data_IF_642065617224
#
_entry.id   IF_642065617224
#
_cell.length_a   1.000
_cell.length_b   1.000
_cell.length_c   1.000
_cell.angle_alpha   90.00
_cell.angle_beta   90.00
_cell.angle_gamma   90.00
#
_symmetry.space_group_name_H-M   'P 1'
#
loop_
_entity.id
_entity.type
_entity.pdbx_description
1 polymer ?
#
# COMPACT_ATOMS: atom_id res chain seq x y z
N UNK A 1 -11.09 5.29 8.24
CA UNK A 1 -12.52 4.65 6.86
C UNK A 1 -11.86 3.12 6.05
N UNK A 2 -13.08 2.98 6.09
CA UNK A 2 -13.30 1.32 5.45
C UNK A 2 -11.82 0.56 5.24
N UNK A 3 -11.79 -0.46 5.88
CA UNK A 3 -11.00 -2.06 5.45
C UNK A 3 -11.34 -2.78 4.16
N UNK A 4 -12.32 -2.05 3.48
CA UNK A 4 -12.99 -2.17 2.40
C UNK A 4 -12.99 -2.48 0.92
N UNK A 5 -11.53 -0.50 1.26
CA UNK A 5 -11.26 -0.67 -0.37
C UNK A 5 -10.20 -1.85 -1.26
N UNK A 6 -9.83 -2.58 -0.37
CA UNK A 6 -8.66 -3.60 -0.81
C UNK A 6 -8.75 -4.71 -0.94
N UNK A 7 -10.11 -5.34 -0.75
CA UNK A 7 -11.01 -5.85 -0.84
C UNK A 7 -11.91 -6.08 -1.86
N UNK A 8 -12.49 -7.44 -2.77
CA UNK A 8 -13.42 -7.66 -3.90
C UNK A 8 -14.36 -8.81 -3.68
N UNK A 9 -15.02 -9.48 -3.60
CA UNK A 9 -15.99 -10.54 -3.69
C UNK A 9 -15.44 -11.76 -4.33
N UNK A 10 -14.02 -11.67 -4.75
CA UNK A 10 -13.25 -13.02 -5.27
C UNK A 10 -11.72 -12.96 -4.15
N UNK A 11 -11.86 -11.93 -3.30
CA UNK A 11 -10.84 -12.07 -2.98
C UNK A 11 -10.34 -13.14 -1.12
N UNK A 12 -9.87 -14.36 -1.43
CA UNK A 12 -9.64 -15.71 -0.54
C UNK A 12 -9.20 -14.86 0.86
N UNK A 13 -9.85 -15.74 2.16
CA UNK A 13 -9.50 -15.03 3.28
C UNK A 13 -8.35 -15.10 3.33
N UNK A 14 -7.14 -15.38 3.09
CA UNK A 14 -5.48 -15.41 3.22
C UNK A 14 -5.00 -13.63 2.93
N UNK A 15 -5.86 -12.91 1.97
CA UNK A 15 -5.52 -12.17 1.11
C UNK A 15 -6.57 -11.06 1.87
N UNK A 16 -7.87 -11.16 2.41
CA UNK A 16 -8.17 -10.34 3.23
C UNK A 16 -7.48 -10.03 4.89
N UNK A 17 -6.77 -10.95 5.23
CA UNK A 17 -5.60 -10.44 6.04
C UNK A 17 -4.16 -9.66 6.18
N UNK A 18 -3.79 -10.00 4.67
CA UNK A 18 -2.68 -9.14 4.29
C UNK A 18 -3.58 -7.57 3.94
N UNK A 19 -4.76 -7.82 3.40
CA UNK A 19 -4.83 -6.29 2.72
C UNK A 19 -5.75 -5.76 3.74
N UNK A 20 -6.17 -6.31 5.60
CA UNK A 20 -6.17 -5.44 6.32
C UNK A 20 -4.76 -5.05 6.99
N UNK A 21 -3.60 -5.38 7.20
CA UNK A 21 -2.56 -5.57 7.46
C UNK A 21 -1.87 -3.80 7.27
N UNK A 22 -2.56 -4.70 5.83
CA UNK A 22 -1.88 -3.23 4.53
C UNK A 22 -2.33 -2.20 5.09
N UNK A 23 -3.24 -2.14 4.69
CA UNK A 23 -4.67 -0.81 5.44
C UNK A 23 -4.28 -0.26 6.98
N UNK A 24 -3.83 -1.40 8.01
CA UNK A 24 -3.44 -0.73 8.97
C UNK A 24 -2.58 -0.05 8.88
N UNK A 25 -1.26 -0.41 8.37
CA UNK A 25 0.07 0.26 7.65
C UNK A 25 -0.16 1.57 7.49
N UNK A 26 -0.89 1.51 6.56
CA UNK A 26 -1.16 2.73 6.15
C UNK A 26 -2.45 3.74 6.52
N UNK A 27 -3.02 3.37 7.58
CA UNK A 27 -3.26 4.18 8.96
C UNK A 27 -2.34 4.48 9.61
N UNK A 28 -1.47 4.10 10.13
CA UNK A 28 -0.22 4.72 10.73
C UNK A 28 0.49 5.79 9.81
N UNK A 29 0.76 7.31 10.88
CA UNK A 29 1.07 8.29 10.45
C UNK A 29 2.70 8.68 11.31
N UNK A 30 2.85 9.37 10.29
CA UNK A 30 4.37 9.49 10.92
C UNK A 30 5.08 8.84 11.62
N UNK A 31 6.14 8.87 12.74
CA UNK A 31 7.38 7.79 12.96
C UNK A 31 6.70 6.47 13.43
N UNK A 32 5.68 6.02 13.43
CA UNK A 32 5.00 4.55 13.40
C UNK A 32 5.04 3.94 12.29
N UNK A 33 4.72 4.74 11.29
CA UNK A 33 4.65 4.34 9.74
C UNK A 33 6.16 3.93 9.55
N UNK A 34 6.30 2.36 8.81
CA UNK A 34 7.36 2.26 8.54
C UNK A 34 7.30 1.82 7.52
N UNK A 35 8.46 2.59 6.62
CA UNK A 35 8.30 1.79 5.14
C UNK A 35 9.09 0.79 4.66
N UNK A 36 9.29 0.38 5.38
CA UNK A 36 9.75 -1.32 5.42
C UNK A 36 8.77 -2.24 5.58
N UNK A 37 8.09 -1.77 6.29
CA UNK A 37 6.77 -3.10 6.91
C UNK A 37 5.82 -2.97 5.75
N UNK A 38 5.57 -1.88 5.28
CA UNK A 38 4.60 -1.69 4.03
C UNK A 38 5.47 -2.31 3.20
N UNK A 39 6.55 -2.17 2.89
CA UNK A 39 7.58 -3.05 1.66
C UNK A 39 7.06 -4.47 1.59
N UNK A 40 7.20 -4.82 2.40
CA UNK A 40 7.21 -6.20 3.26
C UNK A 40 5.86 -6.66 2.86
N UNK A 41 4.54 -6.17 3.29
CA UNK A 41 3.14 -6.14 3.23
C UNK A 41 2.81 -6.13 1.53
N UNK A 42 3.13 -5.69 0.79
CA UNK A 42 3.18 -5.85 -0.55
C UNK A 42 3.90 -6.47 -1.29
N UNK A 43 5.20 -6.93 -1.22
CA UNK A 43 5.57 -8.21 -1.81
C UNK A 43 4.85 -9.23 -1.32
N UNK A 44 4.54 -9.56 -0.02
CA UNK A 44 3.69 -10.39 0.21
C UNK A 44 2.40 -10.54 -0.30
N UNK A 45 1.83 -9.44 -0.42
CA UNK A 45 0.70 -9.57 -1.12
C UNK A 45 0.73 -10.59 -2.70
N UNK A 46 1.68 -9.53 -3.20
CA UNK A 46 2.03 -9.80 -4.33
C UNK A 46 2.51 -11.46 -4.93
N UNK A 47 3.11 -12.28 -3.83
CA UNK A 47 3.31 -13.82 -4.01
C UNK A 47 2.05 -14.43 -3.82
N UNK A 48 1.33 -14.04 -2.39
CA UNK A 48 0.11 -14.50 -2.52
C UNK A 48 -0.91 -14.27 -3.23
N UNK A 49 -1.22 -13.35 -4.37
CA UNK A 49 -2.01 -13.11 -5.59
C UNK A 49 -1.62 -14.10 -6.64
N UNK A 50 0.03 -13.93 -6.52
CA UNK A 50 0.43 -14.52 -7.90
C UNK A 50 0.14 -16.47 -7.53
N UNK A 51 0.28 -16.90 -6.16
CA UNK A 51 0.12 -18.52 -6.04
C UNK A 51 -1.56 -18.44 -6.21
N UNK A 52 -2.48 -17.65 -5.92
CA UNK A 52 -4.00 -17.85 -6.08
C UNK A 52 -4.26 -17.88 -7.56
N UNK A 53 -3.83 -17.27 -8.39
CA UNK A 53 -4.00 -16.94 -9.73
C UNK A 53 -3.33 -18.38 -10.71
N UNK A 54 -2.31 -18.96 -9.66
CA UNK A 54 -1.67 -20.10 -10.37
C UNK A 54 -2.51 -21.45 -10.01
N UNK A 55 -3.50 -20.97 -9.11
CA UNK A 55 -4.27 -22.25 -8.41
C UNK A 55 -5.95 -22.34 -9.49
N UNK A 56 -5.76 -21.01 -9.87
CA UNK A 56 -7.34 -20.86 -10.74
C UNK A 56 -7.61 -21.23 -11.94
N UNK A 57 -8.69 -21.66 -12.51
CA UNK A 57 -9.15 -21.65 -13.55
C UNK A 57 -8.81 -20.98 -14.88
N UNK A 58 -9.07 -20.87 -16.36
CA UNK A 58 -8.12 -19.77 -16.66
C UNK A 58 -9.48 -18.86 -16.88
N UNK A 59 -10.92 -19.19 -16.81
CA UNK A 59 -12.28 -17.89 -16.46
C UNK A 59 -11.96 -17.52 -15.62
N UNK A 60 -11.93 -18.17 -14.47
CA UNK A 60 -11.74 -17.16 -13.26
C UNK A 60 -10.70 -16.85 -12.77
N UNK A 61 -9.38 -17.12 -13.42
CA UNK A 61 -8.49 -16.22 -13.00
C UNK A 61 -8.61 -14.88 -13.92
N UNK A 62 -8.88 -14.46 -15.41
CA UNK A 62 -9.26 -13.32 -15.86
C UNK A 62 -10.50 -12.81 -15.05
N UNK A 63 -11.33 -13.41 -14.59
CA UNK A 63 -12.59 -12.21 -13.81
C UNK A 63 -11.38 -11.57 -12.31
N UNK A 64 -10.69 -12.69 -11.74
CA UNK A 64 -10.23 -12.72 -10.69
C UNK A 64 -8.96 -11.06 -11.01
N UNK A 65 -8.31 -11.29 -11.70
CA UNK A 65 -7.03 -10.40 -12.09
C UNK A 65 -7.73 -8.80 -12.47
N UNK A 66 -9.19 -8.78 -13.31
CA UNK A 66 -10.03 -7.92 -13.84
C UNK A 66 -10.15 -7.27 -12.52
N UNK A 67 -10.29 -7.51 -11.50
CA UNK A 67 -11.08 -6.82 -9.66
C UNK A 67 -9.35 -6.43 -9.35
N UNK A 68 -8.64 -7.19 -9.68
CA UNK A 68 -7.11 -7.22 -8.84
C UNK A 68 -6.37 -5.83 -9.70
N UNK A 69 -6.36 -5.89 -10.62
CA UNK A 69 -5.64 -4.66 -11.45
C UNK A 69 -6.25 -3.18 -10.98
N UNK A 70 -7.72 -2.96 -10.48
CA UNK A 70 -8.26 -1.88 -10.23
C UNK A 70 -7.73 -1.85 -8.48
N UNK A 71 -7.75 -2.95 -7.61
CA UNK A 71 -7.14 -2.78 -6.12
C UNK A 71 -5.88 -2.30 -6.34
N UNK A 72 -5.15 -2.55 -7.32
CA UNK A 72 -3.24 -2.69 -7.57
C UNK A 72 -3.28 -1.06 -8.21
N UNK A 73 -4.24 -0.46 -8.85
CA UNK A 73 -4.20 0.87 -9.45
C UNK A 73 -4.35 1.52 -8.42
N UNK A 74 -5.54 1.48 -7.57
CA UNK A 74 -5.47 2.31 -6.15
C UNK A 74 -4.53 2.29 -5.02
N UNK A 75 -3.93 1.00 -4.84
CA UNK A 75 -2.72 0.61 -4.14
C UNK A 75 -1.28 1.75 -4.38
N UNK A 76 -1.07 1.51 -5.60
CA UNK A 76 -0.17 2.24 -6.89
C UNK A 76 -0.73 4.15 -6.34
N UNK A 77 -2.12 4.38 -6.74
CA UNK A 77 -2.12 6.03 -6.56
C UNK A 77 -1.61 6.23 -4.68
N UNK A 78 -2.46 5.52 -3.71
CA UNK A 78 -2.13 5.73 -2.41
C UNK A 78 -0.34 5.63 -1.82
N UNK A 79 0.32 4.73 -2.30
CA UNK A 79 1.49 4.80 -2.58
C UNK A 79 2.24 5.77 -3.09
N UNK A 80 1.92 6.46 -4.29
CA UNK A 80 2.58 7.59 -4.64
C UNK A 80 2.06 8.61 -3.96
N UNK A 81 0.50 9.27 -3.68
CA UNK A 81 0.78 9.53 -2.68
C UNK A 81 1.58 9.80 -1.16
N UNK A 82 1.67 8.93 -0.57
CA UNK A 82 2.40 8.32 0.59
C UNK A 82 3.85 8.93 0.14
N UNK A 83 4.52 8.70 -0.92
CA UNK A 83 5.66 9.03 -1.35
C UNK A 83 5.96 10.72 -1.62
N UNK A 84 4.72 11.08 -2.06
CA UNK A 84 4.25 12.76 -2.51
C UNK A 84 4.76 13.46 -1.16
N UNK A 85 3.68 12.95 -0.11
CA UNK A 85 3.71 13.61 1.33
C UNK A 85 5.07 13.67 1.84
N UNK A 86 5.84 12.16 2.07
CA UNK A 86 7.38 12.27 2.38
C UNK A 86 8.20 12.93 2.06
N UNK A 87 8.16 13.40 0.45
CA UNK A 87 8.92 14.16 -0.03
C UNK A 87 8.64 15.90 0.41
N UNK A 88 7.59 16.09 0.59
CA UNK A 88 6.93 17.65 1.43
C UNK A 88 7.25 17.65 2.64
N UNK A 89 7.24 16.66 3.20
CA UNK A 89 7.66 16.54 4.80
C UNK A 89 9.53 16.52 4.99
N UNK A 90 10.21 16.04 4.08
CA UNK A 90 11.43 16.37 3.77
C UNK A 90 11.93 17.51 3.30
N UNK A 91 11.27 18.45 2.76
CA UNK A 91 11.20 20.01 1.95
C UNK A 91 10.99 20.82 2.72
N UNK A 92 9.87 20.61 4.01
CA UNK A 92 9.83 21.11 5.08
C UNK A 92 10.83 21.13 6.15
N UNK A 93 11.29 20.24 6.57
CA UNK A 93 12.57 19.95 7.34
C UNK A 93 13.56 20.73 6.92
N UNK A 94 14.29 20.69 5.61
CA UNK A 94 15.44 20.70 5.17
C UNK A 94 15.10 22.48 5.24
N UNK A 95 13.95 23.22 5.04
CA UNK A 95 13.62 24.33 5.06
C UNK A 95 14.00 25.03 6.52
N UNK A 96 13.43 24.03 7.94
CA UNK A 96 13.50 24.32 9.03
C UNK A 96 14.93 24.24 9.53
N UNK A 97 15.60 23.97 8.77
CA UNK A 97 17.23 23.16 9.40
C UNK A 97 18.12 24.84 9.14
N UNK A 98 17.82 25.35 7.63
CA UNK A 98 18.18 26.62 6.96
C UNK A 98 18.03 27.64 7.90
N UNK A 99 16.73 27.88 7.63
CA UNK A 99 16.19 28.46 8.87
C UNK A 99 17.02 28.82 10.14
N UNK A 100 16.97 27.91 10.83
CA UNK A 100 17.71 27.65 12.36
C UNK A 100 19.42 28.02 11.68
N UNK A 101 19.39 27.45 10.90
CA UNK A 101 21.52 28.32 10.76
C UNK A 101 21.24 29.76 10.24
N UNK A 102 20.32 30.38 10.25
CA UNK A 102 20.63 31.95 9.83
C UNK A 102 20.27 32.79 10.89
N UNK A 103 19.87 32.04 12.30
CA UNK A 103 19.43 32.74 13.29
C UNK A 103 21.58 32.11 14.60
N UNK A 104 22.30 31.92 13.68
CA UNK A 104 23.51 32.30 14.38
C UNK A 104 24.56 32.59 13.79
#
# INVERSE_FOLDING_TARGET
MKHSILNHNKTPLFLKVVNSKLAACLMLNGEEFSTTDFQTLISLRHKVVTRFLCRLNSEEKKAFAKKEIFINKKLEELARGLLENAKDDAVKFSRGRTAVKKYK
#
